data_IF_405208121166
#
_entry.id   IF_405208121166
#
_cell.length_a   1.000
_cell.length_b   1.000
_cell.length_c   1.000
_cell.angle_alpha   90.00
_cell.angle_beta   90.00
_cell.angle_gamma   90.00
#
_symmetry.space_group_name_H-M   'P 1'
#
loop_
_entity.id
_entity.type
_entity.pdbx_description
1 polymer ?
#
# COMPACT_ATOMS: atom_id res chain seq x y z
N UNK A 1 -14.06 -5.11 1.63
CA UNK A 1 -12.94 -5.14 0.78
C UNK A 1 -13.48 -4.67 -0.31
N UNK A 2 -12.71 -3.92 -1.00
CA UNK A 2 -13.01 -3.66 -2.85
C UNK A 2 -12.17 -4.29 -3.19
N UNK A 3 -12.53 -4.89 -4.32
CA UNK A 3 -11.63 -5.61 -4.96
C UNK A 3 -10.63 -5.37 -5.56
N UNK A 4 -9.67 -5.22 -5.68
CA UNK A 4 -8.55 -4.14 -6.92
C UNK A 4 -8.50 -4.53 -8.06
N UNK A 5 -9.06 -3.85 -9.36
CA UNK A 5 -9.50 -3.98 -10.56
C UNK A 5 -8.22 -3.50 -11.07
N UNK A 6 -7.79 -3.73 -12.68
CA UNK A 6 -6.55 -2.82 -13.56
C UNK A 6 -7.26 -1.60 -13.32
N UNK A 7 -8.45 -1.76 -13.71
CA UNK A 7 -8.53 0.20 -13.80
C UNK A 7 -8.41 1.02 -12.55
N UNK A 8 -8.24 0.36 -11.21
CA UNK A 8 -7.91 1.07 -10.34
C UNK A 8 -6.22 1.32 -9.97
N UNK A 9 -5.44 0.74 -11.03
CA UNK A 9 -3.98 1.11 -11.12
C UNK A 9 -3.63 1.85 -12.15
N UNK A 10 -3.17 2.81 -11.49
CA UNK A 10 -1.98 4.09 -12.40
C UNK A 10 -1.54 3.50 -13.51
N UNK A 11 -1.29 3.79 -14.95
CA UNK A 11 -0.29 3.63 -15.50
C UNK A 11 1.13 4.15 -14.91
N UNK A 12 2.22 3.38 -15.68
CA UNK A 12 3.61 3.14 -15.01
C UNK A 12 3.58 5.10 -15.55
N UNK A 13 3.46 5.50 -16.32
CA UNK A 13 4.01 6.96 -16.52
C UNK A 13 3.47 8.10 -15.22
N UNK A 14 2.05 7.59 -14.76
CA UNK A 14 0.97 8.55 -14.06
C UNK A 14 1.77 7.85 -12.92
N UNK A 15 2.13 6.52 -12.34
CA UNK A 15 3.06 6.16 -11.40
C UNK A 15 4.05 7.20 -11.32
N UNK A 16 4.90 6.86 -11.78
CA UNK A 16 6.30 7.87 -11.94
C UNK A 16 6.43 9.02 -11.44
N UNK A 17 5.31 9.87 -11.98
CA UNK A 17 5.30 11.07 -11.38
C UNK A 17 4.05 10.93 -9.88
N UNK A 18 3.17 10.74 -9.49
CA UNK A 18 2.74 10.42 -8.27
C UNK A 18 3.51 9.14 -7.14
N UNK A 19 4.36 8.60 -7.40
CA UNK A 19 4.92 7.79 -6.86
C UNK A 19 5.39 8.39 -5.28
N UNK A 20 6.06 9.42 -5.40
CA UNK A 20 6.33 10.39 -3.80
C UNK A 20 5.45 10.72 -3.23
N UNK A 21 4.25 11.29 -3.65
CA UNK A 21 3.26 11.19 -2.99
C UNK A 21 2.46 10.32 -2.57
N UNK A 22 2.37 9.19 -3.39
CA UNK A 22 1.35 7.74 -3.22
C UNK A 22 2.06 7.16 -2.36
N UNK A 23 3.64 7.03 -2.14
CA UNK A 23 4.20 6.29 -1.01
C UNK A 23 4.26 6.82 0.15
N UNK A 24 4.03 8.66 0.50
CA UNK A 24 4.04 9.07 1.71
C UNK A 24 2.42 8.54 2.32
N UNK A 25 1.62 8.91 1.65
CA UNK A 25 0.19 8.36 1.88
C UNK A 25 -0.15 6.81 2.20
N UNK A 26 0.57 6.25 1.13
CA UNK A 26 0.82 4.34 1.90
C UNK A 26 1.42 4.45 3.04
N UNK A 27 2.54 5.05 3.80
CA UNK A 27 3.72 4.99 4.49
C UNK A 27 2.67 5.30 6.24
N UNK A 28 2.04 6.23 6.23
CA UNK A 28 1.20 6.82 7.11
C UNK A 28 -0.06 5.89 7.10
N UNK A 29 -0.68 5.24 6.51
CA UNK A 29 -1.50 4.69 6.60
C UNK A 29 -1.37 3.03 6.73
N UNK A 30 0.57 2.34 6.46
CA UNK A 30 0.45 1.50 6.75
C UNK A 30 0.86 1.59 8.42
N UNK A 31 1.41 2.46 8.53
CA UNK A 31 2.29 2.79 10.18
C UNK A 31 0.91 2.13 11.40
N UNK A 32 -0.31 2.53 11.13
CA UNK A 32 -1.49 2.11 11.92
C UNK A 32 -1.93 0.44 11.64
N UNK A 33 -1.56 0.15 10.61
CA UNK A 33 -1.62 -1.29 10.69
C UNK A 33 -0.56 -2.66 10.60
N UNK A 34 0.05 -2.30 11.82
CA UNK A 34 1.49 -3.03 11.72
C UNK A 34 1.47 -3.74 13.16
N UNK A 35 1.32 -5.31 13.72
CA UNK A 35 1.42 -5.23 14.95
C UNK A 35 2.53 -6.20 14.90
N UNK A 36 3.47 -6.11 16.15
CA UNK A 36 4.21 -6.77 16.45
C UNK A 36 4.16 -8.04 17.07
N UNK A 37 4.48 -9.46 16.52
CA UNK A 37 4.36 -10.84 17.51
C UNK A 37 5.70 -10.98 18.21
N UNK A 38 6.24 -10.15 19.26
CA UNK A 38 7.39 -10.51 20.43
C UNK A 38 8.20 -10.11 19.14
N UNK A 39 9.70 -10.77 19.15
CA UNK A 39 11.09 -9.88 18.54
C UNK A 39 11.05 -10.30 17.03
N UNK A 40 10.59 -11.35 16.67
CA UNK A 40 10.91 -11.99 15.25
C UNK A 40 9.94 -11.87 14.13
N UNK A 41 8.63 -11.42 14.97
CA UNK A 41 7.31 -11.93 13.76
C UNK A 41 6.76 -10.37 13.65
N UNK A 42 6.16 -10.01 12.55
CA UNK A 42 5.40 -8.60 12.79
C UNK A 42 4.09 -9.20 11.44
N UNK A 43 2.87 -8.65 11.94
CA UNK A 43 1.66 -9.11 10.77
C UNK A 43 1.32 -7.44 10.60
N UNK A 44 1.40 -7.53 9.14
CA UNK A 44 0.52 -6.35 8.02
C UNK A 44 -0.86 -6.68 8.10
N UNK A 45 -1.32 -5.42 8.36
CA UNK A 45 -3.18 -5.83 7.60
C UNK A 45 -3.32 -5.09 6.65
N UNK A 46 -3.37 -6.12 5.39
CA UNK A 46 -3.66 -5.36 4.06
C UNK A 46 -5.09 -4.77 3.52
N UNK A 47 -5.20 -3.58 3.42
CA UNK A 47 -6.35 -3.29 2.54
C UNK A 47 -5.96 -2.86 1.20
N UNK A 48 -7.10 -2.69 0.69
CA UNK A 48 -6.57 -1.62 -1.09
C UNK A 48 -5.81 -1.36 -1.32
N UNK A 49 -5.72 -0.12 -0.32
CA UNK A 49 -4.63 1.29 -0.16
C UNK A 49 -2.90 0.10 -0.33
N UNK A 50 -3.33 -0.32 0.47
CA UNK A 50 -2.00 -1.08 0.80
C UNK A 50 -1.46 -1.96 -0.36
N UNK A 51 -2.42 -3.17 -0.56
CA UNK A 51 -2.68 -3.86 -2.08
C UNK A 51 -2.04 -3.32 -3.20
N UNK A 52 -2.86 -2.24 -3.44
CA UNK A 52 -2.24 -1.14 -4.53
C UNK A 52 -0.82 -0.90 -4.61
N UNK A 53 -0.48 -0.11 -3.53
CA UNK A 53 1.25 0.14 -3.63
C UNK A 53 1.59 -1.05 -3.54
N UNK A 54 1.83 -2.33 -3.88
CA UNK A 54 2.44 -3.90 -3.73
C UNK A 54 3.01 -4.21 -5.23
N UNK A 55 1.28 -3.80 -5.70
CA UNK A 55 1.34 -4.19 -7.03
C UNK A 55 2.28 -3.07 -7.83
N UNK A 56 2.23 -1.46 -7.93
CA UNK A 56 2.70 -0.65 -8.69
C UNK A 56 3.85 -0.51 -8.39
#
# INVERSE_FOLDING_TARGET
>A
MNKLSREDLFSLEKYSTERPAFRTRVLEHKAHRRVGIGPHATLYFEDALTMQYQIQ
#
